data_IF_120967907332
#
_entry.id   IF_120967907332
#
_cell.length_a   1.000
_cell.length_b   1.000
_cell.length_c   1.000
_cell.angle_alpha   90.00
_cell.angle_beta   90.00
_cell.angle_gamma   90.00
#
_symmetry.space_group_name_H-M   'P 1'
#
loop_
_entity.id
_entity.type
_entity.pdbx_description
1 polymer ?
#
# COMPACT_ATOMS: atom_id res chain seq x y z
N UNK A 1 9.98 -8.34 -2.25
CA UNK A 1 9.91 -7.01 -2.71
C UNK A 1 11.03 -6.24 -1.80
N UNK A 2 11.68 -5.28 -2.19
CA UNK A 2 12.78 -4.15 -1.66
C UNK A 2 12.06 -3.51 0.04
N UNK A 3 12.71 -4.08 0.91
CA UNK A 3 12.46 -3.74 2.60
C UNK A 3 12.34 -2.09 2.32
N UNK A 4 13.20 -1.24 1.62
CA UNK A 4 13.35 0.12 2.05
C UNK A 4 12.09 0.53 1.09
N UNK A 5 11.79 -0.06 0.20
CA UNK A 5 10.38 0.54 -0.96
C UNK A 5 9.11 0.27 0.01
N UNK A 6 9.01 -1.34 0.62
CA UNK A 6 8.04 -1.59 1.15
C UNK A 6 7.83 -0.41 3.08
N UNK A 7 8.70 0.34 3.10
CA UNK A 7 8.66 0.90 4.61
C UNK A 7 8.18 2.60 3.91
N UNK A 8 8.67 2.66 2.75
CA UNK A 8 8.22 4.01 1.90
C UNK A 8 6.70 3.81 1.65
N UNK A 9 6.40 2.54 1.42
CA UNK A 9 4.81 2.49 1.01
C UNK A 9 3.97 2.72 1.60
N UNK A 10 4.22 1.85 3.05
CA UNK A 10 3.90 1.85 4.39
C UNK A 10 3.78 3.28 4.62
N UNK A 11 4.52 3.78 5.07
CA UNK A 11 4.40 5.13 5.41
C UNK A 11 3.81 6.25 4.57
N UNK A 12 3.51 6.22 3.51
CA UNK A 12 2.88 6.98 2.59
C UNK A 12 1.45 6.59 2.52
N UNK A 13 0.90 5.23 2.67
CA UNK A 13 -0.63 4.74 2.98
C UNK A 13 -0.82 5.30 4.37
N UNK A 14 0.27 5.37 5.36
CA UNK A 14 -0.76 5.42 7.03
C UNK A 14 -0.97 7.08 6.98
N UNK A 15 -0.97 7.54 6.04
CA UNK A 15 -1.90 8.77 5.79
C UNK A 15 -3.42 8.28 5.53
N UNK A 16 -3.63 7.71 4.58
CA UNK A 16 -4.79 7.41 3.69
C UNK A 16 -5.87 6.28 5.35
N UNK A 17 -6.88 6.87 5.38
CA UNK A 17 -7.94 6.51 6.37
C UNK A 17 -8.36 5.21 6.13
N UNK A 18 -8.94 4.42 4.83
CA UNK A 18 -9.40 3.69 4.79
C UNK A 18 -7.78 1.91 4.60
N UNK A 19 -7.17 2.47 4.23
CA UNK A 19 -5.78 1.78 3.41
C UNK A 19 -4.69 1.51 4.93
N UNK A 20 -4.63 0.90 5.78
CA UNK A 20 -3.92 0.54 6.69
C UNK A 20 -2.68 -0.11 6.40
N UNK A 21 -1.17 0.00 5.70
CA UNK A 21 -0.53 -0.49 5.44
C UNK A 21 0.47 -0.66 6.27
N UNK A 22 1.59 -2.07 6.35
CA UNK A 22 2.45 -1.98 7.73
C UNK A 22 3.36 -2.90 6.71
N UNK A 23 4.98 -2.28 6.90
CA UNK A 23 5.91 -3.22 6.55
C UNK A 23 6.08 -3.97 7.50
N UNK A 24 6.21 -5.27 6.62
CA UNK A 24 6.76 -6.80 7.49
C UNK A 24 7.98 -7.18 6.95
N UNK A 25 8.79 -8.22 7.51
CA UNK A 25 9.88 -8.67 7.02
C UNK A 25 10.30 -9.07 5.63
N UNK A 26 9.29 -9.41 5.18
CA UNK A 26 9.71 -9.72 3.40
C UNK A 26 8.04 -8.83 2.72
N UNK A 27 7.75 -8.39 3.46
CA UNK A 27 6.30 -7.62 2.73
C UNK A 27 5.33 -6.79 3.16
N UNK A 28 4.64 -6.53 2.66
CA UNK A 28 3.42 -5.30 3.40
C UNK A 28 1.86 -5.93 3.62
N UNK A 29 1.48 -5.82 4.78
CA UNK A 29 0.22 -6.43 4.93
C UNK A 29 -0.63 -5.29 5.04
N UNK A 30 -1.67 -5.09 4.48
CA UNK A 30 -3.19 -4.25 4.12
C UNK A 30 -3.79 -4.75 4.25
N UNK A 31 -4.62 -3.97 6.12
CA UNK A 31 -5.75 -3.77 6.13
C UNK A 31 -6.63 -3.32 5.41
N UNK A 32 -7.52 -3.49 5.05
CA UNK A 32 -8.91 -2.68 4.71
C UNK A 32 -10.35 -3.39 5.11
N UNK A 33 -11.31 -2.97 5.51
CA UNK A 33 -12.83 -3.06 6.34
C UNK A 33 -13.01 -4.51 7.16
N UNK A 34 -11.48 -4.71 7.61
CA UNK A 34 -11.91 -5.72 8.86
C UNK A 34 -10.98 -7.09 8.02
N UNK A 35 -10.68 -6.81 6.98
CA UNK A 35 -9.98 -7.90 6.00
C UNK A 35 -8.32 -7.67 5.99
N UNK A 36 -7.58 -8.54 6.23
CA UNK A 36 -6.12 -8.59 6.42
C UNK A 36 -5.31 -9.29 4.73
N UNK A 37 -5.05 -8.53 4.23
CA UNK A 37 -3.56 -9.73 3.22
C UNK A 37 -2.44 -8.90 3.01
N UNK A 38 -1.68 -10.09 3.09
CA UNK A 38 -0.07 -10.26 2.49
C UNK A 38 0.35 -10.06 1.44
N UNK A 39 1.25 -9.08 1.29
CA UNK A 39 2.17 -9.00 0.19
C UNK A 39 3.01 -9.38 0.10
N UNK A 40 3.90 -10.02 -0.52
CA UNK A 40 5.91 -10.30 -0.75
C UNK A 40 6.03 -9.90 -1.75
N UNK A 41 5.36 -9.53 -3.27
CA UNK A 41 5.61 -8.90 -4.30
C UNK A 41 4.89 -7.85 -4.57
N UNK A 42 5.67 -6.63 -5.09
CA UNK A 42 4.94 -5.22 -5.07
C UNK A 42 4.11 -5.04 -6.82
N UNK A 43 4.47 -6.13 -6.98
CA UNK A 43 3.08 -6.29 -8.65
C UNK A 43 1.85 -6.90 -8.00
N UNK A 44 1.91 -7.63 -6.88
CA UNK A 44 0.41 -8.26 -6.48
C UNK A 44 -0.22 -7.30 -5.50
N UNK A 45 0.75 -5.98 -4.54
CA UNK A 45 0.21 -5.34 -4.09
C UNK A 45 -0.34 -4.16 -4.92
N UNK A 46 -0.25 -3.79 -5.88
CA UNK A 46 -0.47 -2.64 -6.60
C UNK A 46 -2.14 -3.00 -7.31
N UNK A 47 -2.06 -3.97 -7.95
CA UNK A 47 -3.48 -4.50 -8.66
C UNK A 47 -4.59 -4.58 -6.97
N UNK A 48 -3.91 -4.91 -6.10
CA UNK A 48 -5.30 -4.70 -5.02
C UNK A 48 -5.60 -3.29 -4.62
N UNK A 49 -4.33 -2.56 -4.12
CA UNK A 49 -4.83 -1.13 -3.58
C UNK A 49 -5.72 -0.43 -4.79
N UNK A 50 -5.87 -1.09 -6.04
CA UNK A 50 -6.34 0.22 -7.30
C UNK A 50 -7.74 -0.86 -7.57
N UNK A 51 -8.08 -2.36 -6.97
CA UNK A 51 -9.33 -2.56 -7.01
C UNK A 51 -10.05 -2.15 -5.77
N UNK A 52 -9.28 -2.00 -4.54
CA UNK A 52 -10.23 -2.05 -3.09
C UNK A 52 -9.83 -0.14 -3.22
N UNK A 53 -9.15 0.75 -3.67
CA UNK A 53 -9.44 1.92 -3.73
C UNK A 53 -10.38 2.75 -4.74
N UNK A 54 -11.53 2.31 -5.18
CA UNK A 54 -12.22 2.57 -6.15
C UNK A 54 -12.87 4.00 -6.07
N UNK A 55 -12.92 4.24 -4.41
CA UNK A 55 -13.45 5.48 -4.43
C UNK A 55 -12.07 6.39 -4.09
N UNK A 56 -10.90 6.52 -3.82
CA UNK A 56 -9.65 7.07 -3.38
C UNK A 56 -8.75 6.82 -4.09
N UNK A 57 -8.99 7.14 -5.39
CA UNK A 57 -8.38 6.99 -6.88
C UNK A 57 -7.42 8.34 -6.75
N UNK A 58 -7.64 9.14 -5.98
CA UNK A 58 -6.62 10.40 -5.78
C UNK A 58 -5.36 10.12 -4.73
N UNK A 59 -5.79 9.51 -4.00
CA UNK A 59 -4.80 9.41 -2.82
C UNK A 59 -3.87 8.34 -3.53
N UNK A 60 -4.09 7.00 -4.07
CA UNK A 60 -3.09 6.08 -4.57
C UNK A 60 -2.43 6.61 -5.61
N UNK A 61 -2.99 8.04 -6.77
CA UNK A 61 -1.99 8.73 -7.38
C UNK A 61 -1.04 9.56 -6.65
N UNK A 62 -0.94 10.05 -5.47
CA UNK A 62 -1.17 11.12 -4.95
C UNK A 62 0.47 10.30 -4.44
N UNK A 63 0.10 8.62 -4.17
CA UNK A 63 1.55 8.04 -3.26
C UNK A 63 2.11 7.70 -4.42
N UNK A 64 1.54 7.14 -5.20
CA UNK A 64 2.69 7.10 -6.59
C UNK A 64 3.26 7.93 -6.96
N UNK A 65 2.93 9.40 -6.84
CA UNK A 65 3.70 10.33 -6.94
C UNK A 65 5.20 11.03 -6.07
N UNK A 66 4.91 10.26 -4.82
CA UNK A 66 5.64 10.53 -3.40
C UNK A 66 6.47 9.37 -3.23
N UNK A 67 6.27 8.20 -3.75
CA UNK A 67 7.45 7.19 -4.19
C UNK A 67 7.90 7.04 -5.44
N UNK A 68 7.50 8.16 -6.79
CA UNK A 68 8.66 8.56 -7.52
C UNK A 68 9.40 9.34 -7.67
N UNK A 69 9.52 10.53 -6.63
CA UNK A 69 10.22 11.41 -6.16
C UNK A 69 11.75 10.97 -5.04
#
# INVERSE_FOLDING_TARGET
>A
MNIQRARQIASSFSQVRELQVEELSRGLLVRHQGHSTYFVRESCFWPFVFKVAGDSRSDVAQIEMRLAA
#
